data_IF_088478529685
#
_entry.id   IF_088478529685
#
_cell.length_a   1.000
_cell.length_b   1.000
_cell.length_c   1.000
_cell.angle_alpha   90.00
_cell.angle_beta   90.00
_cell.angle_gamma   90.00
#
_symmetry.space_group_name_H-M   'P 1'
#
loop_
_entity.id
_entity.type
_entity.pdbx_description
1 polymer ?
#
# COMPACT_ATOMS: atom_id res chain seq x y z
N UNK A 1 -24.52 -8.68 -9.30
CA UNK A 1 -23.55 -7.26 -8.32
C UNK A 1 -22.73 -6.13 -8.85
N UNK A 2 -22.95 -5.36 -8.81
CA UNK A 2 -22.23 -4.15 -9.65
C UNK A 2 -20.22 -4.26 -9.34
N UNK A 3 -20.01 -3.66 -10.40
CA UNK A 3 -18.44 -3.65 -10.47
C UNK A 3 -17.40 -2.86 -8.80
N UNK A 4 -18.32 -2.20 -8.31
CA UNK A 4 -17.74 -1.47 -7.26
C UNK A 4 -18.00 -2.32 -6.05
N UNK A 5 -18.82 -3.01 -6.03
CA UNK A 5 -19.63 -4.24 -5.15
C UNK A 5 -18.85 -5.43 -5.07
N UNK A 6 -18.42 -6.09 -6.41
CA UNK A 6 -17.26 -6.67 -6.37
C UNK A 6 -15.82 -6.59 -5.99
N UNK A 7 -15.92 -5.22 -6.38
CA UNK A 7 -14.36 -4.76 -5.82
C UNK A 7 -14.54 -5.10 -3.89
N UNK A 8 -15.45 -4.62 -3.38
CA UNK A 8 -15.12 -4.61 -2.30
C UNK A 8 -15.13 -6.28 -1.54
N UNK A 9 -16.14 -6.92 -2.23
CA UNK A 9 -16.16 -8.39 -1.85
C UNK A 9 -14.92 -9.27 -1.87
N UNK A 10 -13.68 -8.60 -3.57
CA UNK A 10 -12.82 -8.55 -3.47
C UNK A 10 -11.62 -8.56 -2.23
N UNK A 11 -11.72 -7.07 -1.53
CA UNK A 11 -11.10 -6.90 -0.33
C UNK A 11 -11.50 -7.21 1.08
N UNK A 12 -12.57 -7.87 0.92
CA UNK A 12 -12.97 -8.63 1.86
C UNK A 12 -12.44 -9.84 1.66
N UNK A 13 -12.42 -10.75 0.74
CA UNK A 13 -11.43 -12.19 0.69
C UNK A 13 -10.06 -12.20 1.08
N UNK A 14 -9.85 -11.03 0.42
CA UNK A 14 -8.55 -10.66 0.64
C UNK A 14 -7.86 -10.17 2.04
N UNK A 15 -8.78 -9.98 3.20
CA UNK A 15 -8.49 -9.73 4.43
C UNK A 15 -8.99 -11.17 5.34
N UNK A 16 -9.51 -11.57 4.93
CA UNK A 16 -10.02 -12.90 5.48
C UNK A 16 -8.78 -14.21 5.71
N UNK A 17 -8.37 -14.19 4.05
CA UNK A 17 -7.05 -14.57 3.66
C UNK A 17 -6.00 -14.40 4.49
N UNK A 18 -5.72 -13.31 4.55
CA UNK A 18 -4.86 -12.72 5.38
C UNK A 18 -4.88 -12.96 7.13
N UNK A 19 -6.15 -13.05 7.10
CA UNK A 19 -5.97 -13.09 9.00
C UNK A 19 -5.95 -14.36 9.40
N UNK A 20 -5.94 -15.48 8.17
CA UNK A 20 -6.31 -16.54 8.65
C UNK A 20 -4.95 -17.12 8.23
N UNK A 21 -4.23 -16.73 7.28
CA UNK A 21 -2.33 -17.05 6.84
C UNK A 21 -1.68 -16.50 8.23
N UNK A 22 -2.17 -15.19 9.10
CA UNK A 22 -1.52 -14.69 10.22
C UNK A 22 -1.68 -15.63 11.55
N UNK A 23 -2.93 -16.62 11.59
CA UNK A 23 -3.24 -17.27 12.53
C UNK A 23 -2.39 -18.22 12.51
N UNK A 24 -2.85 -18.87 10.92
CA UNK A 24 -1.55 -20.61 10.59
C UNK A 24 -0.11 -20.02 10.72
N UNK A 25 0.38 -18.62 10.65
CA UNK A 25 2.12 -18.53 10.85
C UNK A 25 2.32 -18.71 12.69
N UNK A 26 1.14 -18.81 13.79
CA UNK A 26 1.54 -18.68 15.03
C UNK A 26 1.65 -19.95 15.34
N UNK A 27 3.45 -20.43 15.75
CA UNK A 27 3.41 -22.06 16.37
C UNK A 27 2.50 -22.13 17.53
N UNK A 28 2.04 -22.06 18.44
CA UNK A 28 1.35 -22.03 19.71
C UNK A 28 0.19 -22.39 18.84
N UNK A 29 -0.34 -22.05 17.75
CA UNK A 29 -1.55 -22.26 17.73
C UNK A 29 -1.71 -23.65 16.97
N UNK A 30 -0.67 -24.13 15.63
CA UNK A 30 -0.22 -25.04 14.99
C UNK A 30 0.37 -26.58 15.06
N UNK A 31 0.90 -25.93 16.71
CA UNK A 31 1.88 -27.37 17.60
C UNK A 31 1.40 -27.92 18.67
N UNK A 32 1.56 -28.96 19.30
CA UNK A 32 1.16 -29.86 20.04
C UNK A 32 3.00 -29.97 20.35
N UNK A 33 3.14 -29.75 22.24
CA UNK A 33 4.46 -30.08 22.67
C UNK A 33 3.88 -31.34 23.50
N UNK A 34 5.00 -32.39 23.54
CA UNK A 34 4.65 -33.90 24.40
C UNK A 34 5.55 -33.66 24.99
N UNK A 35 5.51 -34.15 26.28
CA UNK A 35 6.85 -34.67 26.97
C UNK A 35 6.89 -36.20 27.27
N UNK A 36 7.55 -36.88 27.24
CA UNK A 36 7.56 -38.76 27.37
C UNK A 36 8.70 -38.31 28.53
N UNK A 37 8.23 -38.98 30.28
CA UNK A 37 8.83 -39.18 31.20
C UNK A 37 9.30 -40.25 31.17
N UNK A 38 10.47 -40.65 31.00
CA UNK A 38 10.99 -42.36 30.92
C UNK A 38 11.41 -42.38 32.25
N UNK A 39 10.69 -42.57 33.06
CA UNK A 39 10.84 -42.69 34.64
C UNK A 39 11.17 -44.38 34.82
N UNK A 40 10.57 -45.52 34.45
CA UNK A 40 10.80 -46.55 34.40
C UNK A 40 12.03 -46.72 34.45
N UNK A 41 13.40 -46.39 33.46
CA UNK A 41 14.73 -46.87 32.73
C UNK A 41 15.23 -46.63 34.44
N UNK A 42 15.42 -45.58 35.34
CA UNK A 42 15.73 -45.05 36.44
C UNK A 42 15.07 -46.18 37.86
N UNK A 43 14.17 -45.90 37.87
CA UNK A 43 13.63 -46.79 38.77
C UNK A 43 12.55 -47.90 37.82
N UNK A 44 12.72 -48.72 38.28
CA UNK A 44 11.55 -50.47 37.94
C UNK A 44 10.06 -50.05 37.69
N UNK A 45 10.12 -49.69 39.21
CA UNK A 45 8.70 -49.53 39.98
C UNK A 45 7.94 -48.24 39.49
N UNK A 46 8.45 -47.53 38.94
CA UNK A 46 7.67 -45.93 38.32
C UNK A 46 7.25 -46.37 36.86
N UNK A 47 6.62 -46.00 36.59
CA UNK A 47 5.54 -45.86 35.47
C UNK A 47 6.02 -44.56 34.29
N UNK A 48 5.86 -44.91 32.70
CA UNK A 48 6.75 -44.08 32.22
C UNK A 48 4.91 -43.41 31.69
N UNK A 49 5.03 -41.53 31.74
CA UNK A 49 3.97 -40.59 31.94
C UNK A 49 4.34 -40.26 30.33
N UNK A 50 3.26 -39.79 29.67
CA UNK A 50 3.19 -38.50 28.30
C UNK A 50 2.39 -38.08 29.31
N UNK A 51 3.12 -36.33 28.90
CA UNK A 51 2.71 -34.96 29.64
C UNK A 51 2.59 -33.81 28.54
N UNK A 52 1.36 -33.51 27.60
CA UNK A 52 1.50 -32.61 27.06
C UNK A 52 1.47 -31.16 27.65
N UNK A 53 2.96 -30.48 27.41
CA UNK A 53 3.24 -29.43 28.11
C UNK A 53 2.41 -28.05 27.42
N UNK A 54 2.36 -28.23 25.80
CA UNK A 54 2.21 -27.26 25.33
C UNK A 54 1.14 -27.68 24.38
N UNK A 55 -0.69 -26.92 24.53
CA UNK A 55 -1.38 -27.47 23.47
C UNK A 55 -1.93 -26.25 22.42
N UNK A 56 -2.49 -26.63 21.28
CA UNK A 56 -3.01 -25.39 20.68
C UNK A 56 -3.67 -23.99 21.19
N UNK A 57 -3.43 -22.99 21.50
CA UNK A 57 -4.69 -21.98 22.14
C UNK A 57 -6.16 -22.40 21.27
N UNK A 58 -7.18 -22.73 22.17
CA UNK A 58 -8.27 -23.06 21.89
C UNK A 58 -9.21 -21.80 21.12
N UNK A 59 -9.37 -21.71 20.35
CA UNK A 59 -9.70 -20.64 19.06
C UNK A 59 -11.18 -21.66 18.36
N UNK A 60 -12.07 -21.22 17.74
CA UNK A 60 -13.17 -21.62 17.18
C UNK A 60 -12.87 -22.35 16.19
N UNK A 61 -11.79 -22.59 15.00
CA UNK A 61 -11.28 -23.70 14.56
C UNK A 61 -10.41 -23.85 14.92
N UNK A 62 -9.94 -25.29 13.91
CA UNK A 62 -8.50 -25.95 13.80
C UNK A 62 -7.55 -25.51 12.85
N UNK A 63 -6.31 -25.66 12.79
CA UNK A 63 -5.43 -25.34 12.03
C UNK A 63 -5.78 -26.02 10.58
N UNK A 64 -6.37 -27.38 10.17
CA UNK A 64 -6.79 -27.96 8.83
C UNK A 64 -7.73 -26.72 8.76
N UNK A 65 -9.12 -26.51 9.47
CA UNK A 65 -9.78 -26.10 9.25
C UNK A 65 -9.56 -24.79 8.46
N UNK A 66 -9.01 -23.90 9.02
CA UNK A 66 -8.37 -22.61 8.42
C UNK A 66 -7.19 -22.95 6.98
N UNK A 67 -6.94 -24.03 6.87
CA UNK A 67 -5.93 -24.80 5.79
C UNK A 67 -7.02 -24.74 4.47
N UNK A 68 -8.12 -25.54 4.77
CA UNK A 68 -9.16 -25.85 4.08
C UNK A 68 -9.70 -24.89 3.50
N UNK A 69 -10.22 -23.60 4.93
CA UNK A 69 -11.02 -22.16 3.99
C UNK A 69 -9.84 -21.09 3.10
N UNK A 70 -8.29 -21.04 3.58
CA UNK A 70 -7.61 -20.66 2.71
C UNK A 70 -7.82 -20.94 1.29
N UNK A 71 -7.72 -22.11 0.90
CA UNK A 71 -7.83 -22.88 -0.16
C UNK A 71 -9.25 -22.92 -0.48
N UNK A 72 -10.01 -22.82 0.20
CA UNK A 72 -11.14 -21.97 -0.62
C UNK A 72 -11.69 -20.53 -1.20
N UNK A 73 -10.99 -20.03 -0.23
CA UNK A 73 -10.93 -18.30 -0.37
C UNK A 73 -10.24 -17.87 -1.73
N UNK A 74 -8.82 -18.82 -1.87
CA UNK A 74 -8.23 -18.50 -2.76
C UNK A 74 -9.13 -18.57 -4.63
N UNK A 75 -9.83 -20.10 -4.49
CA UNK A 75 -9.94 -20.37 -5.19
C UNK A 75 -11.56 -19.64 -5.42
N UNK A 76 -12.35 -19.30 -4.34
CA UNK A 76 -12.97 -18.23 -4.82
C UNK A 76 -12.26 -16.71 -5.63
N UNK A 77 -11.78 -15.93 -4.96
CA UNK A 77 -10.49 -15.25 -5.82
C UNK A 77 -10.77 -15.43 -6.81
N UNK A 78 -9.72 -16.27 -7.31
CA UNK A 78 -9.59 -16.59 -8.63
C UNK A 78 -11.02 -16.05 -9.54
N UNK A 79 -12.48 -17.17 -9.24
CA UNK A 79 -13.51 -16.79 -10.10
C UNK A 79 -13.87 -15.64 -9.91
N UNK A 80 -13.63 -14.66 -9.06
CA UNK A 80 -14.39 -13.54 -8.77
C UNK A 80 -13.37 -12.38 -9.63
N UNK A 81 -11.68 -12.65 -10.01
CA UNK A 81 -11.30 -11.92 -10.64
C UNK A 81 -11.47 -12.35 -12.21
N UNK A 82 -11.88 -13.48 -12.75
CA UNK A 82 -12.23 -13.59 -13.78
C UNK A 82 -13.68 -12.69 -14.42
N UNK A 83 -14.78 -13.18 -13.32
CA UNK A 83 -15.73 -12.27 -13.67
C UNK A 83 -15.60 -10.97 -14.00
N UNK A 84 -14.68 -10.35 -12.80
CA UNK A 84 -14.39 -8.92 -12.94
C UNK A 84 -14.04 -8.72 -14.36
N UNK A 85 -12.97 -9.16 -14.97
CA UNK A 85 -11.77 -9.32 -15.89
C UNK A 85 -13.05 -9.35 -17.28
N UNK A 86 -14.12 -10.00 -17.39
CA UNK A 86 -14.94 -10.11 -18.20
C UNK A 86 -16.17 -9.01 -18.58
N UNK A 87 -16.15 -8.86 -16.96
CA UNK A 87 -17.48 -7.64 -16.66
C UNK A 87 -17.03 -6.26 -17.43
N UNK A 88 -15.39 -6.28 -16.92
CA UNK A 88 -14.28 -5.33 -17.77
C UNK A 88 -14.64 -5.10 -19.26
N UNK A 89 -14.39 -6.06 -19.63
CA UNK A 89 -13.96 -5.82 -21.22
C UNK A 89 -15.54 -5.61 -22.02
N UNK A 90 -16.77 -5.66 -21.34
CA UNK A 90 -17.72 -4.91 -21.76
C UNK A 90 -18.07 -3.12 -21.41
N UNK A 91 -17.25 -2.58 -20.60
CA UNK A 91 -17.05 -1.37 -20.65
C UNK A 91 -16.65 -0.52 -21.57
N UNK A 92 -17.50 0.55 -21.78
CA UNK A 92 -16.80 1.17 -23.02
C UNK A 92 -15.03 1.95 -22.51
N UNK A 93 -14.27 2.02 -21.50
CA UNK A 93 -13.57 2.44 -21.67
C UNK A 93 -12.87 1.13 -21.01
N UNK A 94 -10.92 1.60 -21.31
CA UNK A 94 -10.27 0.67 -20.24
C UNK A 94 -10.48 1.03 -19.12
N UNK A 95 -10.60 0.72 -17.83
CA UNK A 95 -10.70 1.35 -16.61
C UNK A 95 -9.31 1.26 -16.06
N UNK A 96 -8.89 0.42 -16.33
CA UNK A 96 -7.05 -0.56 -15.45
C UNK A 96 -6.18 1.24 -16.25
N UNK A 97 -5.85 1.10 -17.79
CA UNK A 97 -5.46 2.46 -18.36
C UNK A 97 -5.33 3.68 -17.75
N UNK A 98 -6.94 3.81 -18.24
CA UNK A 98 -7.52 4.95 -17.34
C UNK A 98 -7.20 5.64 -15.99
N UNK A 99 -6.89 4.78 -15.37
CA UNK A 99 -6.77 4.64 -13.62
C UNK A 99 -5.17 5.30 -13.30
N UNK A 100 -4.81 3.97 -14.23
CA UNK A 100 -3.04 4.32 -14.42
C UNK A 100 -2.76 5.80 -15.02
N UNK A 101 -3.29 5.85 -15.85
CA UNK A 101 -3.16 7.45 -16.72
C UNK A 101 -3.42 8.46 -15.90
N UNK A 102 -4.51 8.51 -14.86
CA UNK A 102 -5.41 9.02 -14.08
C UNK A 102 -4.24 9.18 -12.92
N UNK A 103 -3.40 8.29 -12.44
CA UNK A 103 -2.49 8.62 -11.29
C UNK A 103 -1.20 9.36 -11.57
N UNK A 104 -1.03 8.71 -12.61
CA UNK A 104 0.22 9.49 -13.65
C UNK A 104 -0.08 11.17 -13.68
N UNK A 105 -1.47 11.53 -13.99
CA UNK A 105 -1.48 13.07 -14.07
C UNK A 105 -1.66 13.71 -12.92
N UNK A 106 -2.45 13.41 -11.69
CA UNK A 106 -2.38 13.53 -10.62
C UNK A 106 -1.10 13.86 -9.77
N UNK A 107 0.25 12.92 -10.19
CA UNK A 107 1.18 12.94 -9.34
C UNK A 107 1.98 14.05 -9.89
N UNK A 108 1.67 14.61 -11.53
CA UNK A 108 1.85 15.19 -12.14
C UNK A 108 1.59 16.95 -11.75
N UNK A 109 0.48 16.50 -11.19
CA UNK A 109 -0.51 18.15 -11.01
C UNK A 109 0.10 18.34 -9.53
N UNK A 110 0.56 17.42 -8.71
CA UNK A 110 1.33 18.18 -7.26
C UNK A 110 2.19 18.33 -7.81
N UNK A 111 3.25 17.54 -8.35
CA UNK A 111 4.55 18.24 -8.76
C UNK A 111 4.60 20.22 -9.02
N UNK A 112 3.30 20.03 -10.00
CA UNK A 112 3.26 21.39 -10.75
C UNK A 112 2.72 22.18 -9.34
N UNK A 113 1.70 21.86 -8.64
CA UNK A 113 1.75 22.61 -7.46
C UNK A 113 2.74 22.74 -6.55
N UNK A 114 3.59 22.17 -6.21
CA UNK A 114 4.62 22.74 -5.43
C UNK A 114 5.49 23.16 -6.12
N UNK A 115 6.09 23.30 -7.24
CA UNK A 115 6.63 24.43 -8.28
C UNK A 115 5.88 25.71 -7.99
N UNK A 116 4.51 25.97 -8.14
CA UNK A 116 3.84 27.43 -8.56
C UNK A 116 4.01 28.07 -6.82
N UNK A 117 4.37 26.68 -5.48
CA UNK A 117 5.07 27.60 -4.45
C UNK A 117 6.05 27.82 -4.19
N UNK A 118 7.04 27.94 -4.84
CA UNK A 118 8.40 28.20 -5.10
C UNK A 118 8.37 30.11 -5.07
N UNK A 119 9.23 30.58 -4.30
CA UNK A 119 9.21 32.26 -4.75
C UNK A 119 10.83 32.47 -4.59
N UNK A 120 10.77 33.56 -5.23
CA UNK A 120 11.62 34.16 -5.66
C UNK A 120 12.55 34.74 -3.72
N UNK A 121 14.29 34.46 -3.90
CA UNK A 121 14.35 35.32 -2.72
C UNK A 121 15.58 36.32 -2.92
N UNK A 122 15.93 37.22 -1.91
CA UNK A 122 17.09 37.96 -1.85
C UNK A 122 17.37 37.49 -0.54
N UNK A 123 19.27 37.09 -0.45
CA UNK A 123 19.86 36.87 0.73
C UNK A 123 20.68 37.87 0.68
N UNK A 124 21.71 38.16 1.66
CA UNK A 124 22.59 38.92 2.03
C UNK A 124 23.30 37.67 3.07
N UNK A 125 24.57 37.54 2.41
CA UNK A 125 25.67 36.74 3.48
C UNK A 125 26.64 38.11 3.53
N UNK A 126 27.70 37.35 4.48
CA UNK A 126 29.31 37.98 4.25
C UNK A 126 30.34 36.58 3.76
N UNK A 127 30.92 36.86 2.91
CA UNK A 127 31.63 36.04 2.96
C UNK A 127 33.41 36.59 3.24
N UNK A 128 34.40 35.73 2.85
CA UNK A 128 35.48 36.13 3.61
C UNK A 128 36.57 35.67 2.75
N UNK A 129 37.39 36.56 2.44
CA UNK A 129 38.78 36.43 1.36
C UNK A 129 39.91 36.80 2.16
N UNK A 130 40.71 36.73 1.48
CA UNK A 130 42.38 36.89 1.88
C UNK A 130 43.28 38.11 1.06
N UNK A 131 43.66 38.80 1.72
CA UNK A 131 45.06 39.43 0.71
C UNK A 131 45.85 39.74 1.25
N UNK A 132 47.06 40.31 0.67
CA UNK A 132 48.12 40.22 1.35
C UNK A 132 48.44 42.12 1.88
N UNK A 133 49.07 42.17 3.03
CA UNK A 133 49.58 43.35 3.49
C UNK A 133 50.79 43.59 2.72
N UNK A 134 51.16 45.18 3.03
CA UNK A 134 52.58 45.47 2.78
C UNK A 134 53.87 45.17 3.38
N UNK A 135 53.50 44.29 4.07
CA UNK A 135 54.64 43.47 4.87
C UNK A 135 54.60 41.75 4.47
N UNK A 136 53.88 41.44 3.22
CA UNK A 136 53.62 40.11 2.15
C UNK A 136 52.79 39.31 3.43
N UNK A 137 52.47 39.39 4.52
CA UNK A 137 51.28 38.83 4.86
C UNK A 137 49.61 38.51 4.39
N UNK A 138 49.25 37.64 4.55
CA UNK A 138 48.00 37.14 4.09
C UNK A 138 47.15 37.29 5.42
N UNK A 139 46.41 38.44 5.16
CA UNK A 139 45.47 38.94 6.13
C UNK A 139 43.59 38.78 5.73
N UNK A 140 42.89 38.44 6.16
CA UNK A 140 41.41 38.44 6.24
C UNK A 140 40.43 39.81 5.80
N UNK A 141 39.66 39.39 4.92
CA UNK A 141 38.97 40.34 4.90
C UNK A 141 37.30 40.02 4.26
N UNK A 142 35.99 40.53 4.82
CA UNK A 142 35.03 40.75 4.61
C UNK A 142 34.54 41.31 3.37
N UNK A 143 33.50 40.28 3.36
CA UNK A 143 32.79 41.38 1.87
C UNK A 143 31.01 40.85 1.96
N UNK A 144 30.56 41.76 1.17
CA UNK A 144 29.21 41.62 1.00
C UNK A 144 29.25 40.51 -0.09
N UNK A 145 27.88 39.12 0.10
CA UNK A 145 27.65 38.49 -0.69
C UNK A 145 25.98 38.37 -0.93
N UNK A 146 25.76 38.68 -1.89
CA UNK A 146 24.18 39.24 -2.48
C UNK A 146 23.86 37.88 -3.30
N UNK A 147 23.12 36.71 -2.55
CA UNK A 147 22.92 35.65 -3.12
C UNK A 147 20.92 35.77 -3.95
N UNK A 148 20.88 35.87 -5.02
CA UNK A 148 19.17 36.10 -5.54
C UNK A 148 19.17 34.61 -6.05
N UNK A 149 18.06 34.08 -5.61
CA UNK A 149 17.55 32.95 -6.45
C UNK A 149 16.18 33.31 -6.69
N UNK A 150 15.97 33.07 -8.38
CA UNK A 150 15.21 33.11 -9.39
C UNK A 150 14.86 31.71 -9.65
N UNK A 151 13.50 31.69 -9.79
CA UNK A 151 12.57 30.65 -10.57
C UNK A 151 12.66 30.68 -12.31
N UNK A 152 12.75 29.61 -12.70
CA UNK A 152 13.51 28.90 -14.28
C UNK A 152 11.94 28.98 -14.72
N UNK A 153 10.76 29.24 -14.35
CA UNK A 153 9.51 28.71 -15.28
C UNK A 153 8.87 29.89 -15.24
N UNK A 154 7.47 29.56 -16.13
CA UNK A 154 6.76 30.70 -16.35
C UNK A 154 5.83 30.11 -15.07
N UNK A 155 4.97 31.03 -14.48
CA UNK A 155 4.28 30.86 -13.07
C UNK A 155 2.72 30.50 -14.20
N UNK A 156 2.72 31.38 -15.26
CA UNK A 156 1.12 31.31 -15.72
C UNK A 156 0.77 30.06 -16.79
N UNK A 157 1.76 29.87 -17.01
CA UNK A 157 1.78 28.23 -17.92
C UNK A 157 1.80 26.90 -16.82
N UNK A 158 2.82 27.12 -15.95
CA UNK A 158 2.46 25.84 -14.73
C UNK A 158 0.96 26.17 -14.32
N UNK A 159 0.31 27.72 -13.87
CA UNK A 159 -1.10 27.27 -13.14
C UNK A 159 -2.05 26.86 -14.27
N UNK A 160 -1.89 26.89 -15.60
CA UNK A 160 -2.66 26.63 -16.89
C UNK A 160 -2.69 25.05 -16.96
N UNK A 161 -1.38 24.80 -16.48
CA UNK A 161 -1.08 23.41 -16.88
C UNK A 161 -2.09 22.41 -15.92
N UNK A 162 -2.22 23.33 -14.22
CA UNK A 162 -3.02 22.60 -13.11
C UNK A 162 -4.26 22.60 -13.53
N UNK A 163 -4.70 23.62 -14.18
CA UNK A 163 -6.34 23.83 -14.70
C UNK A 163 -6.38 22.69 -15.31
N UNK A 164 -5.75 22.98 -16.62
CA UNK A 164 -6.08 21.40 -17.37
C UNK A 164 -6.04 19.94 -16.95
N UNK A 165 -5.39 19.43 -16.11
CA UNK A 165 -4.91 18.40 -15.56
C UNK A 165 -5.84 18.11 -14.64
N UNK A 166 -6.45 19.75 -13.53
CA UNK A 166 -7.21 19.25 -12.90
C UNK A 166 -9.05 18.66 -13.48
N UNK A 167 -9.04 19.21 -14.56
CA UNK A 167 -10.17 19.29 -15.48
C UNK A 167 -10.30 17.83 -15.81
N UNK A 168 -9.41 17.15 -16.41
CA UNK A 168 -8.74 15.89 -17.27
C UNK A 168 -9.01 14.80 -16.13
N UNK A 169 -8.55 15.15 -15.10
CA UNK A 169 -8.66 14.08 -14.22
C UNK A 169 -10.17 13.70 -13.21
N UNK A 170 -10.61 15.12 -12.98
CA UNK A 170 -11.79 15.19 -12.80
C UNK A 170 -13.16 14.19 -13.83
N UNK A 171 -12.52 14.47 -15.12
CA UNK A 171 -13.09 13.93 -15.85
C UNK A 171 -13.01 12.35 -15.78
N UNK A 172 -11.88 11.93 -15.98
CA UNK A 172 -11.61 10.13 -15.89
C UNK A 172 -12.06 9.86 -14.67
N UNK A 173 -11.78 10.51 -14.02
CA UNK A 173 -12.64 9.85 -12.18
C UNK A 173 -14.35 9.83 -12.22
N UNK A 174 -14.83 10.50 -12.59
CA UNK A 174 -16.10 10.55 -13.02
C UNK A 174 -16.99 9.22 -13.77
N UNK A 175 -15.89 8.93 -14.69
CA UNK A 175 -16.18 8.08 -16.01
C UNK A 175 -15.94 6.97 -15.68
N UNK A 176 -15.18 6.75 -14.62
CA UNK A 176 -14.60 5.83 -13.84
C UNK A 176 -16.03 5.24 -12.59
N UNK A 177 -15.98 6.22 -11.85
CA UNK A 177 -17.10 5.95 -10.95
C UNK A 177 -18.76 5.29 -11.55
N UNK A 178 -18.94 5.99 -12.91
CA UNK A 178 -19.70 5.71 -13.29
C UNK A 178 -20.05 4.19 -13.74
N UNK A 179 -18.89 3.73 -14.48
CA UNK A 179 -18.97 2.43 -15.04
C UNK A 179 -18.78 1.24 -13.56
N UNK A 180 -18.17 1.90 -12.49
CA UNK A 180 -17.83 0.82 -11.25
C UNK A 180 -19.49 0.93 -10.94
N UNK A 181 -20.59 1.54 -10.87
CA UNK A 181 -21.70 1.93 -10.09
C UNK A 181 -23.04 1.19 -11.51
N UNK A 182 -22.52 1.07 -12.68
CA UNK A 182 -23.46 0.47 -13.80
C UNK A 182 -23.34 -0.57 -14.47
N UNK A 183 -21.54 -1.04 -14.56
CA UNK A 183 -21.55 -2.49 -15.02
C UNK A 183 -21.66 -3.60 -14.05
N UNK A 184 -22.79 -4.11 -14.07
CA UNK A 184 -23.29 -5.34 -13.74
C UNK A 184 -21.82 -6.84 -13.70
N UNK A 185 -21.47 -7.16 -12.58
CA UNK A 185 -20.76 -8.29 -12.36
C UNK A 185 -21.29 -9.94 -12.50
N UNK A 186 -21.61 -10.88 -13.67
CA UNK A 186 -21.73 -12.23 -13.21
C UNK A 186 -21.69 -12.77 -12.22
N UNK A 187 -21.61 -12.10 -10.96
CA UNK A 187 -21.27 -13.31 -10.09
C UNK A 187 -22.18 -13.27 -8.80
N UNK A 188 -21.90 -14.59 -8.30
CA UNK A 188 -22.70 -15.02 -6.83
C UNK A 188 -21.79 -15.13 -5.70
N UNK A 189 -21.48 -14.36 -4.74
CA UNK A 189 -20.82 -14.23 -3.35
C UNK A 189 -20.87 -15.95 -2.80
N UNK A 190 -19.99 -16.48 -2.39
CA UNK A 190 -20.25 -17.74 -1.98
C UNK A 190 -20.06 -17.11 0.28
N UNK A 191 -19.72 -16.41 0.22
CA UNK A 191 -19.36 -15.94 2.02
C UNK A 191 -20.55 -14.57 1.39
N UNK A 192 -21.33 -13.74 2.41
CA UNK A 192 -21.84 -12.57 2.99
C UNK A 192 -20.56 -11.72 3.95
N UNK A 193 -20.67 -10.50 3.09
CA UNK A 193 -19.72 -9.32 3.82
C UNK A 193 -20.30 -9.27 5.09
N UNK A 194 -22.18 -9.27 5.04
CA UNK A 194 -22.48 -8.56 6.18
C UNK A 194 -22.84 -9.89 7.09
N UNK A 195 -22.09 -10.63 7.46
CA UNK A 195 -21.96 -11.83 8.86
C UNK A 195 -20.24 -12.20 9.28
#
# INVERSE_FOLDING_TARGET
>A
MILKETYRYQNYLSNLINEAITMLRVIGFVTTTKQFHNRKKVNSDAENETIIVEKPYTVKYTPNQLIDFVVAAIKEKEKLSTAIEEAKKKAEIDIDSSLSTNKIKQDFMNCLKSMARIKTCERKSMGTSYKFNADGNQVPYQYEVNETTTIDFQRDDVQNLIKKYQKETDTISTSVDRIEVTVEVEYNPRWDINT
#
